data_IF_457724916855
#
_entry.id   IF_457724916855
#
_cell.length_a   1.000
_cell.length_b   1.000
_cell.length_c   1.000
_cell.angle_alpha   90.00
_cell.angle_beta   90.00
_cell.angle_gamma   90.00
#
_symmetry.space_group_name_H-M   'P 1'
#
loop_
_entity.id
_entity.type
_entity.pdbx_description
1 polymer ?
#
# COMPACT_ATOMS: atom_id res chain seq x y z
N UNK A 1 5.35 45.59 -23.70
CA UNK A 1 4.21 45.87 -24.42
C UNK A 1 3.28 44.78 -23.90
N UNK A 2 2.02 45.09 -23.68
CA UNK A 2 0.57 44.58 -23.44
C UNK A 2 0.31 43.34 -23.01
N UNK A 3 -0.97 42.28 -22.69
CA UNK A 3 -1.46 43.13 -22.01
C UNK A 3 -2.25 41.50 -21.26
N UNK A 4 -2.91 41.54 -19.94
CA UNK A 4 -3.65 41.04 -19.60
C UNK A 4 -5.06 40.80 -20.60
N UNK A 5 -5.72 39.54 -21.20
CA UNK A 5 -7.40 39.60 -21.52
C UNK A 5 -7.84 38.28 -20.58
N UNK A 6 -8.35 38.62 -20.32
CA UNK A 6 -9.94 37.85 -19.29
C UNK A 6 -11.23 38.03 -20.26
N UNK A 7 -11.34 36.88 -20.91
CA UNK A 7 -12.73 36.91 -21.38
C UNK A 7 -13.84 35.73 -21.01
N UNK A 8 -14.82 36.48 -20.02
CA UNK A 8 -15.86 35.47 -19.64
C UNK A 8 -17.06 36.04 -21.02
N UNK A 9 -17.34 34.86 -21.88
CA UNK A 9 -18.47 34.50 -22.54
C UNK A 9 -19.69 34.03 -22.06
N UNK A 10 -21.19 34.15 -21.88
CA UNK A 10 -22.45 32.93 -21.62
C UNK A 10 -22.52 32.86 -22.72
N UNK A 11 -23.75 32.18 -22.50
CA UNK A 11 -25.25 31.31 -23.09
C UNK A 11 -25.66 32.49 -24.29
N UNK A 12 -25.74 30.94 -25.15
CA UNK A 12 -26.70 30.94 -25.81
C UNK A 12 -27.53 30.21 -26.00
N UNK A 13 -28.85 30.50 -25.67
CA UNK A 13 -30.07 29.49 -26.13
C UNK A 13 -30.15 29.54 -27.51
N UNK A 14 -30.95 28.40 -28.09
CA UNK A 14 -31.74 28.36 -29.33
C UNK A 14 -32.78 27.24 -29.34
N UNK A 15 -33.82 27.38 -29.06
CA UNK A 15 -34.58 26.30 -29.48
C UNK A 15 -34.94 25.99 -30.68
N UNK A 16 -35.12 25.09 -31.38
CA UNK A 16 -35.75 25.04 -32.56
C UNK A 16 -36.59 23.47 -32.23
N UNK A 17 -37.51 23.30 -32.37
CA UNK A 17 -38.45 22.33 -32.24
C UNK A 17 -38.53 21.67 -33.53
N UNK A 18 -38.87 20.32 -33.30
CA UNK A 18 -39.19 19.36 -34.38
C UNK A 18 -39.42 18.17 -33.22
N UNK A 19 -40.98 18.26 -33.48
CA UNK A 19 -41.73 16.80 -32.93
C UNK A 19 -41.49 15.63 -33.97
N UNK A 20 -41.17 14.60 -33.61
CA UNK A 20 -41.67 13.40 -34.05
C UNK A 20 -42.31 11.90 -33.17
N UNK A 21 -43.54 11.97 -32.90
CA UNK A 21 -44.21 10.77 -32.46
C UNK A 21 -43.64 9.53 -32.70
N UNK A 22 -43.42 8.65 -32.06
CA UNK A 22 -43.07 7.44 -31.40
C UNK A 22 -43.24 6.77 -30.24
N UNK A 23 -44.68 6.15 -29.67
CA UNK A 23 -44.92 5.11 -29.54
C UNK A 23 -44.33 4.89 -28.03
N UNK A 24 -45.11 4.61 -26.49
CA UNK A 24 -44.91 4.16 -25.41
C UNK A 24 -44.76 2.81 -25.09
N UNK A 25 -43.09 2.44 -25.07
CA UNK A 25 -43.58 1.12 -24.65
C UNK A 25 -42.85 0.93 -23.36
N UNK A 26 -44.06 0.72 -22.11
CA UNK A 26 -43.76 0.47 -20.46
C UNK A 26 -42.89 -0.90 -20.45
N UNK A 27 -41.53 -0.89 -20.67
CA UNK A 27 -40.72 -1.53 -19.58
C UNK A 27 -40.46 -1.62 -18.17
N UNK A 28 -40.48 -2.41 -17.81
CA UNK A 28 -40.11 -2.23 -16.28
C UNK A 28 -38.93 -1.84 -15.76
N UNK A 29 -38.87 -0.83 -15.33
CA UNK A 29 -37.76 -0.43 -14.68
C UNK A 29 -37.48 -0.85 -13.28
N UNK A 30 -36.73 -1.99 -13.52
CA UNK A 30 -35.97 -2.39 -12.08
C UNK A 30 -35.25 -1.67 -11.68
N UNK A 31 -34.88 -0.86 -10.75
CA UNK A 31 -33.47 -0.34 -10.03
C UNK A 31 -32.48 -1.26 -9.56
N UNK A 32 -31.49 -1.91 -10.80
CA UNK A 32 -30.79 -2.47 -9.99
C UNK A 32 -29.93 -1.80 -8.62
N UNK A 33 -30.42 -2.62 -7.54
CA UNK A 33 -29.97 -1.73 -6.29
C UNK A 33 -28.51 -2.15 -6.56
N UNK A 34 -27.25 -1.06 -6.34
CA UNK A 34 -26.18 -0.78 -5.79
C UNK A 34 -25.74 -1.75 -4.88
N UNK A 35 -25.24 -2.93 -4.49
CA UNK A 35 -25.46 -3.56 -3.84
C UNK A 35 -23.85 -2.92 -3.26
N UNK A 36 -23.87 -2.34 -1.76
CA UNK A 36 -23.04 -1.50 -1.03
C UNK A 36 -21.75 -2.51 -0.73
N UNK A 37 -20.49 -2.02 -1.83
CA UNK A 37 -19.14 -2.58 -1.32
C UNK A 37 -19.10 -2.22 0.13
N UNK A 38 -18.40 -3.47 1.31
CA UNK A 38 -18.89 -3.55 2.71
C UNK A 38 -17.02 -2.29 2.84
N UNK A 39 -17.54 -0.74 2.96
CA UNK A 39 -16.35 -0.27 3.78
C UNK A 39 -15.85 -0.52 4.61
N UNK A 40 -14.81 -0.85 4.82
CA UNK A 40 -13.96 -1.27 5.65
C UNK A 40 -14.14 -0.52 7.16
N UNK A 41 -14.87 -0.70 8.22
CA UNK A 41 -15.07 -0.05 9.27
C UNK A 41 -13.99 -0.04 10.26
N UNK A 42 -13.58 1.15 10.27
CA UNK A 42 -12.67 1.80 11.04
C UNK A 42 -13.02 1.63 12.72
N UNK A 43 -12.57 0.54 13.76
CA UNK A 43 -12.66 0.63 15.01
C UNK A 43 -11.78 1.02 16.25
N UNK A 44 -12.52 1.06 16.79
CA UNK A 44 -11.48 1.77 18.17
C UNK A 44 -11.70 0.93 19.30
N UNK A 45 -10.95 0.41 20.56
CA UNK A 45 -11.02 0.18 21.87
C UNK A 45 -11.19 0.62 22.72
N UNK A 46 -11.88 0.72 23.64
CA UNK A 46 -11.94 1.62 24.87
C UNK A 46 -11.22 1.23 26.46
N UNK A 47 -10.59 2.62 26.52
CA UNK A 47 -9.43 2.38 27.40
C UNK A 47 -9.89 2.49 28.78
N UNK A 48 -11.27 3.12 28.87
CA UNK A 48 -11.74 3.35 30.39
C UNK A 48 -13.49 2.80 29.87
N UNK A 49 -13.97 2.28 31.27
CA UNK A 49 -15.32 2.96 31.18
C UNK A 49 -16.05 4.10 30.22
N UNK A 50 -16.61 4.18 29.50
CA UNK A 50 -16.71 5.56 28.39
C UNK A 50 -18.45 5.33 27.74
N UNK A 51 -18.92 6.70 29.02
CA UNK A 51 -19.97 7.39 28.81
C UNK A 51 -20.07 7.41 26.36
N UNK A 52 -21.45 6.83 26.07
CA UNK A 52 -21.93 7.11 24.93
C UNK A 52 -22.68 8.32 24.89
N UNK A 53 -22.88 9.73 24.57
CA UNK A 53 -23.55 10.34 24.53
C UNK A 53 -24.43 10.96 23.34
N UNK A 54 -25.50 11.56 23.59
CA UNK A 54 -26.40 12.01 22.46
C UNK A 54 -25.99 13.64 21.83
N UNK A 55 -25.03 14.02 21.97
CA UNK A 55 -24.02 15.32 21.32
C UNK A 55 -22.59 15.42 21.55
N UNK A 56 -21.93 15.88 20.88
CA UNK A 56 -20.10 15.84 21.06
C UNK A 56 -19.81 16.90 22.59
N UNK A 57 -20.26 16.24 23.58
CA UNK A 57 -20.37 17.03 24.55
C UNK A 57 -20.66 16.21 25.87
N UNK A 58 -20.13 17.09 27.22
CA UNK A 58 -19.91 16.40 28.20
C UNK A 58 -21.00 16.86 29.30
N UNK A 59 -21.80 17.73 28.38
CA UNK A 59 -23.39 18.13 28.51
C UNK A 59 -24.41 17.31 27.98
N UNK A 60 -24.17 17.12 27.05
CA UNK A 60 -25.15 15.84 26.36
C UNK A 60 -25.23 14.95 26.93
N UNK A 61 -26.83 13.99 26.92
CA UNK A 61 -27.44 12.78 28.33
C UNK A 61 -26.85 11.61 27.46
N UNK A 62 -26.33 10.96 29.03
CA UNK A 62 -26.04 9.84 28.32
C UNK A 62 -27.07 8.47 27.91
N UNK A 63 -26.67 8.14 26.86
CA UNK A 63 -27.15 7.42 26.01
C UNK A 63 -26.87 5.28 26.98
N UNK A 64 -26.02 4.99 26.95
CA UNK A 64 -24.98 4.07 28.10
C UNK A 64 -23.57 4.38 28.11
N UNK A 65 -23.16 3.47 29.09
CA UNK A 65 -21.76 3.61 29.15
C UNK A 65 -21.29 2.42 28.81
N UNK A 66 -19.61 2.11 27.65
CA UNK A 66 -19.44 1.64 27.21
C UNK A 66 -18.05 0.90 27.90
N UNK A 67 -18.22 -0.29 27.98
CA UNK A 67 -17.47 -1.00 29.26
C UNK A 67 -15.49 -0.94 28.73
N UNK A 68 -15.03 -0.86 29.84
CA UNK A 68 -13.18 -0.80 29.33
C UNK A 68 -13.36 -2.02 28.18
N UNK A 69 -12.33 -1.76 27.29
CA UNK A 69 -11.92 -3.27 26.34
C UNK A 69 -12.69 -3.26 25.38
N UNK A 70 -13.99 -2.76 25.34
CA UNK A 70 -14.75 -2.79 24.31
C UNK A 70 -14.44 -2.02 22.80
N UNK A 71 -14.60 -2.77 21.80
CA UNK A 71 -14.97 -2.20 20.54
C UNK A 71 -15.91 -1.36 20.09
N UNK A 72 -15.78 -0.13 19.34
CA UNK A 72 -16.93 0.39 18.65
C UNK A 72 -16.64 0.65 17.24
N UNK A 73 -17.60 1.09 16.44
CA UNK A 73 -17.53 1.32 14.99
C UNK A 73 -17.18 2.88 14.75
N UNK A 74 -16.17 3.24 14.34
CA UNK A 74 -15.91 4.62 14.06
C UNK A 74 -17.01 4.78 12.78
N UNK A 75 -17.64 6.49 12.72
CA UNK A 75 -18.28 6.95 11.91
C UNK A 75 -17.66 8.27 11.46
N UNK A 76 -17.41 9.47 12.31
CA UNK A 76 -17.14 10.61 12.00
C UNK A 76 -16.39 11.29 13.23
N UNK A 77 -15.71 12.52 13.39
CA UNK A 77 -14.95 13.27 14.43
C UNK A 77 -15.86 14.59 14.86
N UNK A 78 -16.18 14.77 15.62
CA UNK A 78 -16.32 16.38 15.68
C UNK A 78 -16.04 16.53 17.04
N UNK A 79 -14.75 17.93 16.96
CA UNK A 79 -13.11 18.40 17.54
C UNK A 79 -12.84 17.13 18.40
N UNK A 80 -12.49 16.87 19.52
CA UNK A 80 -12.32 15.87 20.37
C UNK A 80 -13.28 14.82 20.73
N UNK A 81 -14.41 14.75 20.56
CA UNK A 81 -15.62 13.63 20.07
C UNK A 81 -15.40 12.80 18.72
N UNK A 82 -15.37 11.14 18.93
CA UNK A 82 -16.07 10.80 17.70
C UNK A 82 -17.40 10.53 18.13
N UNK A 83 -18.20 10.38 16.51
CA UNK A 83 -19.58 9.59 16.65
C UNK A 83 -19.06 7.90 16.31
N UNK A 84 -19.45 7.03 17.14
CA UNK A 84 -19.18 5.74 17.08
C UNK A 84 -20.55 5.00 16.95
N UNK A 85 -20.59 3.84 16.66
CA UNK A 85 -21.54 2.64 16.78
C UNK A 85 -21.35 1.68 17.57
N UNK A 86 -22.00 1.19 18.96
CA UNK A 86 -21.60 0.44 19.91
C UNK A 86 -23.02 -0.56 19.98
N UNK A 87 -23.04 -1.42 19.36
CA UNK A 87 -24.00 -2.65 19.22
C UNK A 87 -25.29 -2.11 18.22
N UNK A 88 -26.32 -1.81 19.04
CA UNK A 88 -27.21 -1.00 18.26
C UNK A 88 -27.60 0.11 18.23
N UNK A 89 -26.80 0.88 19.15
CA UNK A 89 -27.00 2.49 19.10
C UNK A 89 -25.58 3.05 18.84
N UNK A 90 -25.88 4.55 18.28
CA UNK A 90 -25.01 5.45 17.59
C UNK A 90 -24.95 6.69 18.77
N UNK A 91 -23.92 7.19 18.78
CA UNK A 91 -23.83 8.43 19.94
C UNK A 91 -21.97 9.18 19.62
N UNK A 92 -22.21 9.71 20.51
CA UNK A 92 -20.39 10.34 21.06
C UNK A 92 -19.71 9.87 21.70
N UNK A 93 -18.27 9.72 21.57
CA UNK A 93 -17.44 9.35 22.54
C UNK A 93 -16.23 10.41 22.87
N UNK A 94 -15.57 10.31 23.54
CA UNK A 94 -14.44 11.08 24.04
C UNK A 94 -13.59 10.38 23.46
N UNK A 95 -12.90 10.83 22.19
CA UNK A 95 -11.84 10.30 21.40
C UNK A 95 -10.46 9.74 22.54
N UNK A 96 -10.11 10.80 23.55
CA UNK A 96 -9.53 10.49 24.93
C UNK A 96 -9.45 9.00 25.20
N UNK A 97 -10.49 8.71 25.12
CA UNK A 97 -10.58 7.33 25.55
C UNK A 97 -10.91 5.85 24.65
N UNK A 98 -10.69 6.37 23.47
CA UNK A 98 -10.22 5.48 22.41
C UNK A 98 -8.90 5.15 21.94
N UNK A 99 -8.60 4.15 21.86
CA UNK A 99 -7.56 3.91 21.10
C UNK A 99 -7.81 3.03 19.70
N UNK A 100 -6.98 3.31 18.67
CA UNK A 100 -7.46 2.78 17.20
C UNK A 100 -7.10 1.08 17.63
N UNK A 101 -8.22 0.68 17.14
CA UNK A 101 -8.21 -1.15 17.04
C UNK A 101 -7.09 -1.08 15.65
N UNK A 102 -6.26 -1.46 15.83
CA UNK A 102 -5.19 -1.67 14.46
C UNK A 102 -6.09 -3.76 14.19
N UNK A 103 -6.29 -3.38 13.19
CA UNK A 103 -7.03 -4.76 12.92
C UNK A 103 -5.68 -5.49 12.72
N UNK A 104 -6.23 -6.58 13.70
CA UNK A 104 -5.33 -7.85 13.82
C UNK A 104 -5.11 -8.19 12.02
N UNK A 105 -3.96 -7.94 11.59
CA UNK A 105 -3.50 -8.26 10.48
C UNK A 105 -3.55 -9.78 9.86
N UNK A 106 -4.40 -10.35 10.00
CA UNK A 106 -4.99 -11.46 9.62
C UNK A 106 -4.82 -12.54 8.08
N UNK A 107 -3.38 -12.80 8.01
CA UNK A 107 -3.32 -13.66 6.68
C UNK A 107 -4.23 -14.42 6.51
N UNK A 108 -4.59 -15.32 7.49
CA UNK A 108 -5.61 -15.99 7.42
C UNK A 108 -6.96 -15.92 6.64
N UNK A 109 -7.50 -14.32 6.62
CA UNK A 109 -8.68 -14.14 6.17
C UNK A 109 -8.05 -13.57 4.85
N UNK A 110 -6.81 -13.67 4.07
CA UNK A 110 -6.78 -13.23 2.66
C UNK A 110 -6.93 -14.16 1.73
N UNK A 111 -8.00 -14.12 0.67
CA UNK A 111 -8.42 -14.32 0.03
C UNK A 111 -7.42 -15.08 -1.35
N UNK A 112 -7.00 -14.41 -1.54
CA UNK A 112 -5.87 -14.27 -2.86
C UNK A 112 -4.55 -14.57 -2.81
N UNK A 113 -3.96 -15.53 -1.86
CA UNK A 113 -2.64 -15.97 -1.07
C UNK A 113 -2.54 -17.30 -2.55
N UNK A 114 -3.30 -17.75 -3.32
CA UNK A 114 -2.90 -19.54 -3.85
C UNK A 114 -2.36 -20.08 -3.47
N UNK A 115 -0.98 -20.80 -4.13
CA UNK A 115 -0.50 -22.02 -3.46
C UNK A 115 0.82 -20.94 -2.39
N UNK A 116 0.49 -20.15 -1.88
CA UNK A 116 1.49 -19.29 -1.20
C UNK A 116 1.66 -19.77 0.15
N UNK A 117 2.65 -20.35 0.45
CA UNK A 117 3.05 -20.87 2.12
C UNK A 117 3.49 -19.62 2.98
N UNK A 118 4.24 -18.78 2.34
CA UNK A 118 5.15 -17.32 2.72
C UNK A 118 4.61 -16.11 2.16
N UNK A 119 4.37 -15.06 2.76
CA UNK A 119 3.89 -13.87 2.83
C UNK A 119 4.84 -12.88 3.82
N UNK A 120 5.32 -11.91 2.83
CA UNK A 120 5.78 -10.60 3.47
C UNK A 120 4.80 -9.74 3.25
N UNK A 121 4.25 -9.32 4.26
CA UNK A 121 3.17 -7.86 4.34
C UNK A 121 3.89 -6.86 4.25
N UNK A 122 3.73 -6.32 3.57
CA UNK A 122 4.22 -4.57 4.23
C UNK A 122 3.00 -3.52 4.11
N UNK A 123 2.90 -2.89 5.17
CA UNK A 123 2.03 -1.61 5.70
C UNK A 123 2.73 -0.49 6.16
N UNK A 124 1.45 0.55 5.63
CA UNK A 124 1.27 1.89 5.70
C UNK A 124 0.00 2.22 6.71
N UNK A 125 0.69 2.81 7.82
CA UNK A 125 -0.42 3.50 8.84
C UNK A 125 -1.75 4.31 7.45
N UNK A 126 -1.18 5.06 6.96
CA UNK A 126 -1.79 6.06 5.54
C UNK A 126 -1.11 5.97 4.35
N UNK A 127 -2.06 5.73 3.66
CA UNK A 127 -1.42 6.00 1.86
C UNK A 127 0.03 6.74 1.97
N UNK A 128 -0.02 8.43 2.43
CA UNK A 128 0.45 9.22 2.45
C UNK A 128 1.85 8.88 3.20
N UNK A 129 2.18 7.86 4.23
CA UNK A 129 3.54 7.63 5.19
C UNK A 129 4.14 7.15 3.95
N UNK A 130 5.28 7.50 4.89
CA UNK A 130 6.66 7.15 4.39
C UNK A 130 7.48 5.93 5.64
N UNK A 131 6.76 5.61 6.80
CA UNK A 131 6.90 4.40 7.55
C UNK A 131 5.88 3.10 7.73
N UNK A 132 7.01 2.53 7.26
CA UNK A 132 6.14 1.05 7.50
C UNK A 132 6.36 -0.24 8.22
N UNK A 133 5.33 -0.73 8.54
CA UNK A 133 5.23 -2.65 9.28
C UNK A 133 6.03 -3.22 8.24
N UNK A 134 6.74 -4.04 8.53
CA UNK A 134 7.15 -5.15 7.71
C UNK A 134 7.04 -6.41 8.54
N UNK A 135 5.90 -7.30 7.54
CA UNK A 135 5.40 -8.65 8.51
C UNK A 135 6.29 -10.01 7.93
N UNK A 136 6.60 -11.29 8.49
CA UNK A 136 6.66 -12.31 7.93
C UNK A 136 5.83 -13.39 8.60
N UNK A 137 4.96 -14.02 7.58
CA UNK A 137 4.26 -15.17 7.72
C UNK A 137 4.36 -16.28 6.86
N UNK A 138 4.63 -17.25 7.73
CA UNK A 138 4.64 -18.89 7.32
C UNK A 138 3.90 -20.06 7.63
N UNK A 139 3.30 -20.66 6.40
CA UNK A 139 2.16 -21.66 6.59
C UNK A 139 2.93 -22.53 7.04
N UNK A 140 2.39 -23.01 8.33
CA UNK A 140 2.72 -24.58 8.84
C UNK A 140 1.87 -25.38 9.10
N UNK A 141 1.32 -26.49 9.30
CA UNK A 141 0.33 -27.98 9.05
C UNK A 141 -1.19 -26.62 8.57
N UNK A 142 -1.59 -25.87 7.86
CA UNK A 142 -2.43 -25.05 6.88
C UNK A 142 -2.82 -24.12 7.98
N UNK A 143 -2.16 -23.46 8.73
CA UNK A 143 -2.22 -22.47 9.80
C UNK A 143 -1.04 -21.37 9.62
N UNK A 144 -1.35 -19.84 9.21
CA UNK A 144 -0.16 -19.05 9.17
C UNK A 144 0.01 -18.39 10.70
N UNK A 145 1.92 -18.60 10.43
CA UNK A 145 2.40 -18.12 11.95
C UNK A 145 3.10 -17.01 11.29
N UNK A 146 2.87 -15.75 12.20
CA UNK A 146 3.91 -14.93 11.91
C UNK A 146 5.30 -15.12 12.45
N UNK A 147 6.15 -15.22 11.88
CA UNK A 147 7.70 -15.23 11.88
C UNK A 147 8.48 -14.04 12.81
N UNK A 148 8.27 -13.04 12.16
CA UNK A 148 9.13 -11.84 12.12
C UNK A 148 7.97 -10.27 12.54
N UNK A 149 8.19 -9.43 12.81
CA UNK A 149 7.50 -8.19 12.69
C UNK A 149 8.82 -6.76 12.86
N UNK A 150 9.37 -6.08 11.82
CA UNK A 150 9.97 -5.57 11.67
C UNK A 150 9.69 -4.21 11.40
N UNK A 151 10.18 -2.96 11.81
CA UNK A 151 10.07 -1.55 11.42
C UNK A 151 10.55 -1.34 10.06
N UNK A 152 10.33 -0.61 9.32
CA UNK A 152 10.58 -0.39 7.78
C UNK A 152 10.14 1.14 7.41
N UNK A 153 11.33 1.37 6.14
CA UNK A 153 10.06 2.67 5.11
C UNK A 153 10.10 2.42 3.63
N UNK A 154 9.31 2.98 3.16
CA UNK A 154 8.66 2.62 1.52
C UNK A 154 9.25 4.11 0.76
N UNK A 155 8.58 4.44 -0.06
CA UNK A 155 8.55 5.47 -0.89
C UNK A 155 7.84 7.03 -0.06
N UNK A 156 8.94 7.69 -0.21
CA UNK A 156 9.02 8.53 0.31
C UNK A 156 7.34 9.86 0.57
N UNK A 157 6.74 9.26 -0.42
CA UNK A 157 5.20 9.95 -0.88
C UNK A 157 3.98 8.69 -0.61
N UNK A 158 4.89 7.74 -0.04
CA UNK A 158 3.98 6.67 0.32
C UNK A 158 3.49 5.49 -0.53
N UNK A 159 1.95 5.18 -0.79
CA UNK A 159 2.06 4.10 -1.63
C UNK A 159 1.15 4.72 -2.69
N UNK A 160 1.21 4.02 -3.64
CA UNK A 160 0.20 4.18 -4.84
C UNK A 160 -0.49 2.56 -5.89
N UNK A 161 -1.49 2.54 -6.26
CA UNK A 161 -1.84 1.75 -7.60
C UNK A 161 -1.62 2.19 -8.77
N UNK A 162 -1.53 3.43 -8.78
CA UNK A 162 -1.11 4.12 -9.64
C UNK A 162 0.27 4.62 -10.18
N UNK A 163 0.96 3.49 -10.20
CA UNK A 163 2.21 3.90 -9.79
C UNK A 163 3.06 4.74 -10.97
N UNK A 164 3.79 5.73 -11.25
CA UNK A 164 4.54 6.32 -12.26
C UNK A 164 5.98 6.69 -12.11
N UNK A 165 7.16 5.94 -13.10
CA UNK A 165 8.46 6.66 -13.07
C UNK A 165 8.61 7.97 -12.37
N UNK A 166 9.63 7.96 -11.44
CA UNK A 166 10.15 9.11 -10.32
C UNK A 166 8.63 9.93 -9.72
N UNK A 167 7.89 8.60 -9.48
CA UNK A 167 6.52 9.51 -8.30
C UNK A 167 6.84 9.33 -6.56
N UNK A 168 7.86 8.77 -6.50
CA UNK A 168 8.58 8.92 -4.52
C UNK A 168 7.58 7.77 -3.88
N UNK A 169 6.57 6.57 -5.22
CA UNK A 169 5.69 5.84 -4.03
C UNK A 169 6.23 4.22 -4.33
N UNK A 170 5.21 3.70 -3.40
CA UNK A 170 6.06 2.29 -3.39
C UNK A 170 4.39 1.88 -3.71
N UNK A 171 4.70 0.81 -5.14
CA UNK A 171 3.50 0.05 -5.77
C UNK A 171 2.52 -1.05 -4.58
N UNK A 172 1.44 -0.50 -4.31
CA UNK A 172 0.66 -1.24 -3.90
C UNK A 172 0.19 -2.85 -4.77
N UNK A 173 0.43 -3.87 -4.17
CA UNK A 173 -0.17 -5.01 -4.83
C UNK A 173 0.61 -6.17 -4.30
N UNK A 174 0.46 -7.10 -4.97
CA UNK A 174 0.89 -8.67 -4.22
C UNK A 174 1.99 -9.21 -5.61
N UNK A 175 3.59 -9.04 -4.98
CA UNK A 175 4.19 -9.23 -6.21
C UNK A 175 5.15 -10.73 -5.63
N UNK A 176 5.75 -11.57 -7.07
CA UNK A 176 6.37 -12.41 -6.19
C UNK A 176 8.25 -11.59 -6.33
N UNK A 177 8.78 -12.06 -5.33
CA UNK A 177 9.82 -12.27 -5.25
C UNK A 177 11.08 -12.19 -6.02
N UNK A 178 11.89 -11.27 -7.11
CA UNK A 178 13.05 -11.89 -7.52
C UNK A 178 14.41 -12.13 -7.19
N UNK A 179 15.91 -12.02 -7.75
CA UNK A 179 16.71 -12.36 -7.66
C UNK A 179 16.94 -11.71 -6.12
N UNK A 180 17.98 -12.52 -5.56
CA UNK A 180 18.30 -11.60 -4.43
C UNK A 180 19.98 -11.24 -4.77
N UNK A 181 20.34 -10.03 -4.34
CA UNK A 181 21.32 -9.26 -4.69
C UNK A 181 22.44 -8.46 -3.41
N UNK A 182 23.90 -8.49 -3.88
CA UNK A 182 24.63 -8.14 -2.69
C UNK A 182 26.20 -8.14 -3.06
N UNK A 183 26.58 -6.46 -2.36
CA UNK A 183 27.76 -6.29 -2.75
C UNK A 183 28.89 -6.95 -1.94
N UNK A 184 28.90 -7.21 -1.15
CA UNK A 184 30.72 -8.03 -0.26
C UNK A 184 30.29 -9.53 0.16
N UNK A 185 29.40 -9.37 1.43
CA UNK A 185 29.19 -10.93 1.93
C UNK A 185 28.20 -11.64 1.09
N UNK A 186 28.38 -12.75 0.84
CA UNK A 186 27.16 -13.25 -0.12
C UNK A 186 25.99 -13.68 1.31
N UNK A 187 24.71 -13.17 1.09
CA UNK A 187 23.80 -13.68 2.23
C UNK A 187 23.39 -15.23 1.71
N UNK A 188 22.92 -15.74 3.28
CA UNK A 188 22.41 -16.94 3.31
C UNK A 188 20.60 -16.61 2.59
N UNK A 189 20.66 -17.19 2.01
CA UNK A 189 19.16 -17.33 0.99
C UNK A 189 18.79 -18.71 -0.28
N UNK A 190 17.95 -18.53 -0.53
CA UNK A 190 17.64 -19.69 -1.05
C UNK A 190 17.43 -19.43 -2.36
N UNK A 191 17.00 -17.98 -2.91
CA UNK A 191 16.42 -17.16 -3.76
C UNK A 191 18.20 -17.57 -4.79
N UNK A 192 17.84 -17.46 -6.15
CA UNK A 192 18.80 -17.13 -7.31
C UNK A 192 19.65 -15.74 -6.63
N UNK A 193 20.98 -15.84 -6.84
CA UNK A 193 21.74 -14.50 -6.17
C UNK A 193 22.76 -13.94 -6.83
N UNK A 194 23.03 -12.81 -7.12
CA UNK A 194 23.66 -11.92 -8.16
C UNK A 194 24.74 -11.44 -7.14
N UNK A 195 26.03 -11.02 -7.81
CA UNK A 195 26.87 -10.16 -6.96
C UNK A 195 27.01 -9.17 -8.12
N UNK A 196 26.81 -7.94 -7.00
CA UNK A 196 26.78 -6.51 -7.25
C UNK A 196 28.46 -5.89 -7.75
N UNK A 197 28.55 -5.27 -8.83
CA UNK A 197 29.81 -4.61 -9.01
C UNK A 197 29.71 -3.43 -9.36
N UNK A 198 31.26 -2.77 -9.84
CA UNK A 198 30.89 -1.34 -9.97
C UNK A 198 30.24 -1.04 -11.42
N UNK A 199 30.09 -2.25 -12.24
CA UNK A 199 30.14 -2.09 -13.47
C UNK A 199 28.54 -2.51 -13.49
N UNK A 200 27.54 -2.82 -12.55
CA UNK A 200 26.16 -3.42 -12.02
C UNK A 200 25.11 -1.99 -12.02
N UNK A 201 24.10 -2.12 -13.16
CA UNK A 201 23.29 -0.87 -13.19
C UNK A 201 21.84 -1.54 -13.31
N UNK A 202 20.62 -0.88 -12.95
CA UNK A 202 19.17 -1.00 -13.35
C UNK A 202 18.52 0.05 -13.93
N UNK A 203 18.25 -0.51 -14.87
CA UNK A 203 18.02 0.82 -15.97
C UNK A 203 16.53 1.20 -16.36
N UNK A 204 16.37 2.42 -15.52
CA UNK A 204 15.47 3.36 -15.11
C UNK A 204 14.64 3.93 -16.40
N UNK A 205 15.54 4.03 -17.54
CA UNK A 205 14.97 5.08 -18.48
C UNK A 205 13.84 4.20 -19.73
N UNK A 206 12.46 4.88 -19.03
CA UNK A 206 11.29 4.34 -19.64
C UNK A 206 11.27 4.26 -21.24
N UNK A 207 12.87 4.79 -21.94
CA UNK A 207 11.87 4.50 -23.39
C UNK A 207 13.45 3.44 -23.97
N UNK A 208 14.07 3.13 -23.06
CA UNK A 208 15.75 2.17 -23.29
C UNK A 208 14.62 0.59 -23.28
N UNK A 209 15.31 0.27 -24.78
CA UNK A 209 14.58 -0.97 -24.85
C UNK A 209 15.22 -2.40 -24.17
N UNK A 210 16.37 -1.77 -22.73
CA UNK A 210 17.10 -2.44 -21.49
C UNK A 210 15.83 -2.08 -20.52
N UNK A 211 15.04 -0.99 -20.34
CA UNK A 211 14.05 -0.67 -19.83
C UNK A 211 13.51 -1.89 -18.90
N UNK A 212 13.78 -1.32 -17.27
CA UNK A 212 13.25 -1.76 -15.77
C UNK A 212 14.16 -3.11 -16.25
N UNK A 213 15.51 -3.37 -16.43
CA UNK A 213 16.34 -4.85 -16.34
C UNK A 213 17.71 -4.39 -15.66
N UNK A 214 18.30 -4.84 -14.85
CA UNK A 214 19.71 -4.83 -15.02
C UNK A 214 20.33 -5.34 -15.74
N UNK A 215 21.37 -4.17 -15.49
CA UNK A 215 22.82 -4.60 -17.21
C UNK A 215 24.14 -4.23 -16.79
N UNK A 216 24.65 -4.54 -17.29
CA UNK A 216 26.27 -4.06 -17.30
C UNK A 216 26.20 -2.71 -18.20
N UNK A 217 27.22 -2.03 -17.41
CA UNK A 217 27.53 -0.77 -18.44
C UNK A 217 28.00 -0.97 -19.34
N UNK A 218 29.35 -1.72 -19.25
CA UNK A 218 30.49 -2.05 -19.50
C UNK A 218 29.93 -2.85 -21.26
N UNK A 219 29.20 -3.40 -21.00
CA UNK A 219 28.73 -4.37 -21.99
C UNK A 219 27.75 -4.35 -23.14
N UNK A 220 26.68 -3.42 -22.77
CA UNK A 220 25.43 -2.72 -23.64
C UNK A 220 26.03 -1.52 -24.00
N UNK A 221 27.00 -0.86 -23.90
CA UNK A 221 27.28 0.34 -24.47
C UNK A 221 26.64 1.32 -24.00
N UNK A 222 25.93 1.92 -22.82
CA UNK A 222 24.83 3.04 -22.85
C UNK A 222 23.74 3.15 -23.27
N UNK A 223 23.07 1.98 -23.68
CA UNK A 223 21.58 1.81 -24.65
C UNK A 223 20.60 2.80 -23.88
N UNK A 224 20.41 3.55 -22.45
CA UNK A 224 19.82 4.20 -22.08
C UNK A 224 20.43 5.68 -21.46
N UNK A 225 19.62 6.73 -21.35
CA UNK A 225 19.46 7.83 -20.81
C UNK A 225 19.97 8.11 -19.32
N UNK A 226 19.20 7.29 -18.39
CA UNK A 226 19.34 7.00 -17.11
C UNK A 226 19.42 5.70 -16.90
N UNK A 227 19.86 5.26 -15.44
CA UNK A 227 20.37 4.12 -14.92
C UNK A 227 20.62 3.82 -13.55
N UNK A 228 19.80 3.31 -12.49
CA UNK A 228 19.96 3.38 -11.35
C UNK A 228 21.45 2.52 -10.86
N UNK A 229 22.51 3.04 -10.39
CA UNK A 229 23.73 2.96 -9.56
C UNK A 229 23.24 1.95 -8.62
N UNK A 230 23.56 0.60 -8.94
CA UNK A 230 23.26 -1.07 -7.85
C UNK A 230 24.45 -0.80 -7.44
N UNK A 231 25.72 -0.34 -7.45
CA UNK A 231 26.60 -0.19 -6.45
C UNK A 231 26.89 0.58 -5.25
N UNK A 232 25.91 0.95 -4.56
CA UNK A 232 25.65 1.85 -3.63
C UNK A 232 25.03 1.05 -1.84
N UNK A 233 25.33 1.79 -0.87
CA UNK A 233 25.49 1.04 0.48
C UNK A 233 23.68 0.77 0.50
N UNK A 234 23.02 1.44 0.24
CA UNK A 234 21.62 0.93 0.37
C UNK A 234 21.46 -0.62 -0.31
N UNK A 235 21.91 -1.13 -1.43
CA UNK A 235 21.99 -2.22 -2.22
C UNK A 235 23.24 -2.91 -1.22
N UNK A 236 23.75 -2.75 -0.54
CA UNK A 236 24.45 -4.13 0.14
C UNK A 236 24.21 -5.43 0.37
N UNK A 237 22.89 -5.45 0.56
CA UNK A 237 22.32 -6.85 0.05
C UNK A 237 20.90 -6.94 0.28
N UNK A 238 19.35 -7.70 -0.18
CA UNK A 238 18.39 -7.50 -0.90
C UNK A 238 18.35 -8.20 -1.95
N UNK A 239 16.93 -7.71 -2.00
CA UNK A 239 16.37 -8.77 -3.53
C UNK A 239 14.94 -7.88 -4.13
N UNK A 240 15.25 -8.33 -6.17
CA UNK A 240 14.15 -7.59 -6.68
C UNK A 240 12.87 -7.63 -5.91
N UNK A 241 12.12 -7.25 -6.10
CA UNK A 241 10.64 -7.28 -5.66
C UNK A 241 10.09 -7.50 -7.57
N UNK A 242 9.50 -8.40 -8.00
CA UNK A 242 9.01 -8.50 -9.53
C UNK A 242 7.64 -7.55 -9.74
N UNK A 243 8.03 -6.60 -9.63
CA UNK A 243 7.50 -4.82 -10.08
C UNK A 243 7.47 -4.84 -11.54
N UNK A 244 6.57 -5.26 -12.21
CA UNK A 244 6.43 -4.20 -13.89
C UNK A 244 7.47 -5.22 -14.33
N UNK A 245 7.42 -6.38 -14.29
CA UNK A 245 8.30 -7.43 -14.92
C UNK A 245 7.91 -7.16 -16.80
N UNK A 246 6.93 -7.07 -16.98
CA UNK A 246 6.11 -6.79 -18.36
C UNK A 246 7.16 -5.64 -18.88
N UNK A 247 7.60 -4.64 -18.30
CA UNK A 247 8.68 -3.74 -18.08
C UNK A 247 7.55 -2.65 -19.38
N UNK A 248 6.38 -2.50 -18.77
CA UNK A 248 5.71 -1.48 -19.72
C UNK A 248 6.31 0.37 -19.26
N UNK A 249 6.72 0.70 -19.89
CA UNK A 249 7.17 2.30 -19.87
C UNK A 249 6.25 2.92 -19.18
N UNK A 250 6.87 4.13 -18.52
CA UNK A 250 6.58 4.86 -17.66
C UNK A 250 5.90 4.57 -15.77
N UNK A 251 5.64 2.91 -16.25
CA UNK A 251 5.31 2.27 -14.73
C UNK A 251 5.88 2.44 -13.43
N UNK A 252 7.35 2.59 -13.55
CA UNK A 252 7.94 2.90 -12.23
C UNK A 252 9.23 2.01 -12.76
N UNK A 253 10.08 1.31 -12.56
CA UNK A 253 11.20 0.48 -12.12
C UNK A 253 12.22 0.54 -10.96
N UNK A 254 12.95 -0.70 -10.91
CA UNK A 254 13.98 -0.32 -9.80
C UNK A 254 13.04 -0.72 -8.58
N UNK A 255 12.30 -1.49 -8.08
CA UNK A 255 11.32 -1.62 -6.80
C UNK A 255 11.99 -2.73 -6.47
N UNK A 256 12.83 -2.61 -4.98
CA UNK A 256 13.72 -3.46 -4.12
C UNK A 256 13.54 -3.37 -2.61
N UNK A 257 13.57 -4.75 -2.18
CA UNK A 257 13.48 -4.74 -0.80
C UNK A 257 15.06 -5.07 -0.26
N UNK A 258 15.48 -3.69 0.22
CA UNK A 258 17.01 -3.43 0.69
C UNK A 258 17.26 -3.01 2.17
N UNK A 259 18.48 -2.24 2.20
CA UNK A 259 19.29 -1.70 3.09
C UNK A 259 18.43 -0.09 3.27
N UNK A 260 17.78 0.12 4.69
CA UNK A 260 17.91 1.57 4.81
C UNK A 260 18.80 2.49 4.98
N UNK A 261 18.88 3.82 3.99
CA UNK A 261 19.69 4.57 3.72
C UNK A 261 19.34 5.75 5.14
N UNK A 262 20.63 6.79 4.81
CA UNK A 262 20.17 7.65 6.20
C UNK A 262 18.89 8.64 5.56
N UNK A 263 18.30 8.89 5.17
CA UNK A 263 17.14 9.42 4.51
C UNK A 263 15.78 9.29 5.10
N UNK A 264 15.84 7.99 5.80
CA UNK A 264 14.14 7.34 6.45
C UNK A 264 13.50 7.33 5.52
N UNK A 265 13.10 7.33 4.39
CA UNK A 265 12.64 6.93 2.78
C UNK A 265 13.35 6.38 1.87
N UNK A 266 12.32 5.69 0.94
CA UNK A 266 12.68 5.22 -0.38
C UNK A 266 12.24 5.96 -1.27
N UNK A 267 12.99 5.94 -2.95
CA UNK A 267 11.95 6.26 -4.37
C UNK A 267 11.20 5.45 -4.67
N UNK A 268 10.70 4.47 -3.66
CA UNK A 268 9.94 3.82 -4.09
C UNK A 268 10.05 1.91 -3.43
N UNK A 269 11.25 1.88 -3.37
CA UNK A 269 11.24 0.48 -2.56
C UNK A 269 10.26 0.34 -1.19
N UNK A 270 10.82 -1.03 -0.45
CA UNK A 270 10.73 -1.20 0.60
C UNK A 270 12.55 -1.40 1.26
N UNK A 271 12.49 -0.68 2.67
CA UNK A 271 14.03 -0.87 3.06
C UNK A 271 13.91 -0.89 4.58
N UNK A 272 15.00 -1.40 5.43
CA UNK A 272 15.02 -2.18 6.83
C UNK A 272 16.00 -1.97 7.32
N UNK A 273 16.68 -2.34 8.34
CA UNK A 273 18.00 -2.30 8.47
C UNK A 273 18.92 -3.45 8.32
N UNK A 274 19.75 -3.40 8.24
CA UNK A 274 20.39 -4.76 7.06
C UNK A 274 19.85 -5.69 7.92
N UNK A 275 20.63 -6.32 9.32
CA UNK A 275 20.36 -6.88 10.25
C UNK A 275 18.96 -7.70 9.42
N UNK A 276 17.61 -6.97 8.99
CA UNK A 276 16.44 -7.19 8.99
C UNK A 276 16.09 -7.94 7.43
N UNK A 277 16.68 -6.94 6.40
CA UNK A 277 16.91 -7.82 5.51
C UNK A 277 17.31 -9.27 5.39
N UNK A 278 18.79 -9.47 6.08
CA UNK A 278 19.21 -10.99 6.33
C UNK A 278 18.70 -11.55 6.82
N UNK A 279 17.47 -11.36 7.98
CA UNK A 279 17.05 -12.22 8.45
C UNK A 279 15.87 -12.74 7.36
N UNK A 280 15.12 -12.02 6.78
CA UNK A 280 14.21 -11.99 5.45
C UNK A 280 14.70 -13.26 4.51
N UNK A 281 15.95 -12.64 3.54
CA UNK A 281 16.73 -13.46 2.74
C UNK A 281 16.63 -14.80 3.75
N UNK A 282 17.30 -15.10 4.47
CA UNK A 282 17.56 -16.36 5.36
C UNK A 282 16.07 -17.30 5.57
N UNK A 283 15.24 -16.07 5.55
CA UNK A 283 14.07 -17.12 6.28
C UNK A 283 13.03 -17.65 4.84
N UNK A 284 13.26 -16.79 3.55
CA UNK A 284 12.72 -17.37 2.32
C UNK A 284 12.73 -18.59 1.61
N UNK A 285 12.06 -19.27 1.29
CA UNK A 285 11.92 -20.43 0.69
C UNK A 285 11.31 -20.17 -0.59
N UNK A 286 11.50 -20.39 -2.06
CA UNK A 286 11.23 -20.37 -3.44
C UNK A 286 9.90 -21.49 -3.14
N UNK A 287 10.50 -22.69 -2.97
CA UNK A 287 9.35 -23.88 -2.89
C UNK A 287 8.15 -23.58 -1.92
N UNK A 288 8.34 -22.96 -1.24
CA UNK A 288 6.82 -22.06 -0.70
C UNK A 288 6.06 -21.11 -0.98
N UNK A 289 6.87 -20.59 -2.50
CA UNK A 289 5.69 -19.67 -3.56
C UNK A 289 5.90 -18.43 -2.80
N UNK A 290 6.90 -17.63 -2.20
CA UNK A 290 6.84 -16.56 -1.67
C UNK A 290 6.15 -15.71 -1.97
N UNK A 291 5.14 -14.94 -1.74
CA UNK A 291 5.05 -13.40 -2.15
C UNK A 291 5.19 -12.20 -1.03
N UNK A 292 5.37 -11.37 -1.86
CA UNK A 292 5.28 -9.82 -1.07
C UNK A 292 3.99 -9.01 -1.31
N UNK A 293 3.65 -8.41 -0.47
CA UNK A 293 2.12 -7.86 -0.80
C UNK A 293 2.35 -6.61 0.14
N UNK A 294 2.19 -5.51 -0.63
CA UNK A 294 2.29 -4.04 -0.28
C UNK A 294 1.37 -2.93 -0.23
N UNK A 295 0.35 -2.47 0.74
CA UNK A 295 -0.47 -1.75 0.78
C UNK A 295 -0.75 -1.28 2.04
N UNK A 296 -1.47 0.32 2.07
CA UNK A 296 -2.08 0.89 3.51
C UNK A 296 -2.89 -0.94 3.89
N UNK A 297 -3.15 -0.11 5.36
CA UNK A 297 -3.53 -0.89 6.13
C UNK A 297 -5.37 -1.20 6.13
N UNK A 298 -6.03 0.62 5.59
CA UNK A 298 -6.91 0.57 5.27
C UNK A 298 -7.42 -0.45 3.68
N UNK A 299 -6.59 -0.99 3.45
CA UNK A 299 -6.58 -1.67 1.86
C UNK A 299 -6.25 -3.23 1.70
N UNK A 300 -6.30 -3.82 3.27
CA UNK A 300 -5.74 -5.28 2.84
C UNK A 300 -6.19 -6.03 3.02
N UNK A 301 -7.84 -5.66 3.15
CA UNK A 301 -9.20 -6.49 2.48
C UNK A 301 -9.56 -6.89 1.25
N UNK A 302 -8.41 -6.14 0.21
CA UNK A 302 -8.45 -6.72 -1.02
C UNK A 302 -7.42 -7.88 -1.60
N UNK A 303 -7.02 -8.35 -0.56
CA UNK A 303 -6.05 -9.15 -0.86
C UNK A 303 -6.06 -10.65 -0.01
#
# INVERSE_FOLDING_TARGET
MYRKIIVCVAFILLLSSFGFHHSYVTGPFSPKTKSAEAASVTQYKTTANLNLRTSASTKGKIILTIPKGKTVQYISKSGTWYKVKYKTKTGYASSKYLTKVQAKLDVEKMKNLGKSEQVILVTNKTAASNKATIQAFEKTNGKWKRTYTMSGVIGKKGMTSSKKEGDMKTPTGKYTLGTAFYRSTVPTTKLSKKKITADSVWVDDSKSPLYNTWQSKSKTKGQWTSAENMNISQYDVGFVINYNTKRTPYKGSAIFFHVEGKSGYTAGCVATSKSNVNKILSWVKPAKNPVIIMTPEADIAKY
#
